data_IF_860322673802
#
_entry.id   IF_860322673802
#
_cell.length_a   1.000
_cell.length_b   1.000
_cell.length_c   1.000
_cell.angle_alpha   90.00
_cell.angle_beta   90.00
_cell.angle_gamma   90.00
#
_symmetry.space_group_name_H-M   'P 1'
#
loop_
_entity.id
_entity.type
_entity.pdbx_description
1 polymer ?
#
# COMPACT_ATOMS: atom_id res chain seq x y z
N UNK A 1 -1.98 26.89 5.27
CA UNK A 1 -1.32 27.26 4.21
C UNK A 1 -0.39 25.95 3.98
N UNK A 2 -0.68 25.50 2.67
CA UNK A 2 -0.13 24.02 2.78
C UNK A 2 0.49 24.10 0.76
N UNK A 3 1.81 23.85 0.65
CA UNK A 3 2.08 23.45 -0.36
C UNK A 3 1.99 22.02 -1.15
N UNK A 4 2.01 22.68 -2.82
CA UNK A 4 1.30 21.21 -2.95
C UNK A 4 2.32 20.94 -4.53
N UNK A 5 3.51 19.87 -3.99
CA UNK A 5 4.30 19.66 -5.26
C UNK A 5 3.89 18.43 -6.13
N UNK A 6 4.05 19.20 -7.83
CA UNK A 6 2.86 17.79 -8.50
C UNK A 6 3.99 17.23 -9.03
N UNK A 7 3.73 15.86 -8.57
CA UNK A 7 5.19 14.73 -9.48
C UNK A 7 4.08 13.43 -9.56
N UNK A 8 5.06 12.62 -10.53
CA UNK A 8 4.82 11.35 -10.42
C UNK A 8 5.01 10.83 -9.49
N UNK A 9 4.47 9.84 -8.65
CA UNK A 9 4.19 9.16 -7.63
C UNK A 9 5.71 8.13 -7.79
N UNK A 10 5.18 7.63 -9.07
CA UNK A 10 6.52 6.54 -9.59
C UNK A 10 7.92 7.56 -9.36
N UNK A 11 8.09 8.47 -9.63
CA UNK A 11 8.99 9.35 -9.63
C UNK A 11 9.88 9.56 -7.98
N UNK A 12 8.87 9.65 -7.72
CA UNK A 12 9.45 9.81 -5.92
C UNK A 12 10.50 8.86 -5.04
N UNK A 13 10.39 7.65 -5.49
CA UNK A 13 11.71 6.91 -5.09
C UNK A 13 13.30 7.54 -5.52
N UNK A 14 12.44 7.37 -6.82
CA UNK A 14 14.21 8.38 -7.74
C UNK A 14 14.58 9.47 -7.05
N UNK A 15 13.88 10.45 -7.02
CA UNK A 15 13.82 11.97 -6.80
C UNK A 15 14.62 12.08 -5.59
N UNK A 16 14.24 10.63 -4.42
CA UNK A 16 14.94 10.74 -3.05
C UNK A 16 16.30 9.98 -3.22
N UNK A 17 16.53 9.06 -4.20
CA UNK A 17 18.07 8.76 -4.49
C UNK A 17 18.67 9.59 -5.22
N UNK A 18 18.09 10.42 -5.75
CA UNK A 18 19.09 11.49 -6.63
C UNK A 18 19.29 12.59 -5.39
N UNK A 19 19.08 12.70 -4.59
CA UNK A 19 18.66 13.77 -3.29
C UNK A 19 18.26 14.93 -3.48
N UNK A 20 17.15 15.26 -4.90
CA UNK A 20 16.48 16.02 -5.00
C UNK A 20 14.84 16.13 -4.15
N UNK A 21 15.19 15.25 -3.41
CA UNK A 21 13.85 15.00 -2.45
C UNK A 21 14.57 14.54 -1.28
N UNK A 22 15.39 16.06 -0.34
CA UNK A 22 16.50 15.39 0.90
C UNK A 22 15.23 14.75 1.68
N UNK A 23 15.71 13.69 2.62
CA UNK A 23 14.56 13.46 3.39
C UNK A 23 15.51 12.95 4.65
N UNK A 24 15.70 14.04 6.02
CA UNK A 24 17.07 14.21 7.24
C UNK A 24 16.54 12.82 7.73
N UNK A 25 14.90 13.04 8.06
CA UNK A 25 14.66 11.98 9.41
C UNK A 25 13.57 11.03 8.88
N UNK A 26 13.25 9.40 9.03
CA UNK A 26 12.32 9.14 8.45
C UNK A 26 11.68 8.57 9.44
N UNK A 27 10.68 8.32 9.84
CA UNK A 27 9.30 7.86 11.05
C UNK A 27 8.86 6.85 9.95
N UNK A 28 9.07 5.54 10.39
CA UNK A 28 8.89 4.37 10.09
C UNK A 28 7.79 3.32 10.91
N UNK A 29 6.65 2.48 10.43
CA UNK A 29 6.04 1.48 11.32
C UNK A 29 6.80 0.67 10.82
N UNK A 30 7.23 -1.06 11.00
CA UNK A 30 7.79 -1.86 11.54
C UNK A 30 7.44 -3.10 11.94
N UNK A 31 7.63 -4.30 11.85
CA UNK A 31 6.93 -5.46 12.55
C UNK A 31 8.13 -5.36 14.05
N UNK A 32 7.70 -6.33 15.00
CA UNK A 32 9.09 -7.17 15.95
C UNK A 32 10.34 -7.22 14.64
N UNK A 33 11.32 -7.12 15.28
CA UNK A 33 12.79 -7.80 14.51
C UNK A 33 12.63 -9.19 14.69
N UNK A 34 12.90 -10.20 13.12
CA UNK A 34 13.14 -11.27 13.32
C UNK A 34 14.29 -11.63 12.61
N UNK A 35 15.18 -12.22 13.28
CA UNK A 35 16.69 -12.67 12.91
C UNK A 35 17.38 -11.57 11.69
N UNK A 36 17.21 -10.54 12.76
CA UNK A 36 17.99 -9.32 12.08
C UNK A 36 17.56 -8.70 11.74
N UNK A 37 16.01 -8.68 11.24
CA UNK A 37 14.92 -7.83 9.94
C UNK A 37 14.01 -7.64 10.49
N UNK A 38 13.44 -6.37 10.10
CA UNK A 38 12.26 -6.58 10.16
C UNK A 38 11.45 -6.03 8.79
N UNK A 39 10.09 -6.23 9.05
CA UNK A 39 9.17 -6.12 7.48
C UNK A 39 8.37 -4.12 7.98
N UNK A 40 8.78 -3.42 6.80
CA UNK A 40 7.65 -2.14 6.71
C UNK A 40 6.09 -2.68 6.67
N UNK A 41 5.75 -4.25 6.03
CA UNK A 41 4.33 -4.57 6.15
C UNK A 41 3.57 -4.21 5.02
N UNK A 42 2.51 -3.81 5.46
CA UNK A 42 1.64 -2.94 4.16
C UNK A 42 2.29 -1.91 3.63
N UNK A 43 3.47 -1.19 3.89
CA UNK A 43 3.97 -0.07 3.21
C UNK A 43 4.89 0.88 2.85
N UNK A 44 5.18 0.40 1.98
CA UNK A 44 6.30 0.08 1.18
C UNK A 44 7.03 1.19 0.14
N UNK A 45 6.13 2.21 -0.17
CA UNK A 45 6.14 2.76 -1.49
C UNK A 45 7.70 3.49 -1.94
N UNK A 46 7.22 4.86 -1.36
CA UNK A 46 8.71 5.92 -0.92
C UNK A 46 9.46 5.27 -0.05
N UNK A 47 8.92 4.25 1.33
CA UNK A 47 9.19 4.68 2.42
C UNK A 47 10.88 4.12 2.39
N UNK A 48 10.75 3.03 1.85
CA UNK A 48 12.55 2.15 1.37
C UNK A 48 13.13 2.91 1.35
N UNK A 49 13.22 3.93 0.15
CA UNK A 49 13.97 5.08 -0.34
C UNK A 49 14.18 5.77 0.69
N UNK A 50 13.56 6.10 1.56
CA UNK A 50 13.27 7.18 2.39
C UNK A 50 13.88 6.92 3.68
N UNK A 51 13.86 5.50 4.27
CA UNK A 51 14.83 4.93 4.83
C UNK A 51 16.10 4.90 4.64
N UNK A 52 16.57 4.40 3.86
CA UNK A 52 17.83 4.26 3.30
C UNK A 52 18.92 5.62 2.95
N UNK A 53 17.90 6.61 2.41
CA UNK A 53 18.79 8.28 2.32
C UNK A 53 18.13 8.90 3.69
N UNK A 54 17.79 8.72 4.55
CA UNK A 54 17.32 9.69 5.72
C UNK A 54 18.98 9.67 6.61
N UNK A 55 18.81 10.76 7.36
CA UNK A 55 19.89 10.56 8.02
C UNK A 55 19.76 10.27 9.92
N UNK A 56 18.43 10.04 10.27
CA UNK A 56 18.05 9.47 10.91
C UNK A 56 16.71 8.45 10.87
N UNK A 57 16.87 7.22 11.50
CA UNK A 57 15.55 6.35 11.23
C UNK A 57 15.24 6.12 12.61
N UNK A 58 13.64 6.43 12.64
CA UNK A 58 13.02 5.91 14.00
C UNK A 58 11.71 5.03 13.33
N UNK A 59 12.08 3.95 14.04
CA UNK A 59 11.04 2.67 13.71
C UNK A 59 10.27 2.56 15.09
N UNK A 60 9.34 2.99 15.01
CA UNK A 60 8.11 2.75 15.35
C UNK A 60 7.60 1.04 14.92
N UNK A 61 7.83 0.30 16.37
CA UNK A 61 7.37 -1.38 16.44
C UNK A 61 6.26 -1.69 16.93
N UNK A 62 5.29 -2.50 16.08
CA UNK A 62 3.83 -2.78 15.93
C UNK A 62 3.52 -3.92 15.77
N UNK A 63 3.65 -5.20 16.78
CA UNK A 63 3.44 -6.55 16.74
C UNK A 63 1.90 -6.81 16.03
N UNK A 64 0.93 -6.21 15.36
CA UNK A 64 -0.10 -5.84 14.85
C UNK A 64 0.58 -5.41 13.12
N UNK A 65 1.69 -5.28 13.15
CA UNK A 65 1.81 -5.25 11.72
C UNK A 65 2.07 -6.35 10.83
N UNK A 66 1.66 -6.46 10.29
CA UNK A 66 2.06 -8.11 8.94
C UNK A 66 3.08 -8.44 8.84
N UNK A 67 4.02 -8.68 8.80
CA UNK A 67 5.10 -9.71 8.33
C UNK A 67 4.72 -9.74 6.70
N UNK A 68 5.11 -8.47 5.52
CA UNK A 68 5.24 -8.89 4.29
C UNK A 68 6.50 -9.52 4.00
N UNK A 69 6.87 -10.09 2.71
CA UNK A 69 8.06 -10.46 2.00
C UNK A 69 8.23 -9.87 0.74
N UNK A 70 9.57 -9.65 0.22
CA UNK A 70 10.20 -8.79 -0.64
C UNK A 70 10.68 -7.36 -0.34
N UNK A 71 10.34 -6.77 -1.23
CA UNK A 71 10.81 -5.56 -0.70
C UNK A 71 11.09 -4.87 0.29
N UNK A 72 10.07 -5.44 1.47
CA UNK A 72 9.42 -4.59 2.34
C UNK A 72 10.80 -5.16 3.84
N UNK A 73 11.71 -6.11 3.47
CA UNK A 73 12.59 -6.74 4.47
C UNK A 73 13.40 -5.38 5.12
N UNK A 74 14.00 -5.26 5.60
CA UNK A 74 14.69 -3.72 5.96
C UNK A 74 15.70 -4.96 7.35
N UNK A 75 17.14 -4.51 7.25
CA UNK A 75 17.87 -4.99 7.98
C UNK A 75 17.94 -3.81 9.39
N UNK A 76 17.61 -4.40 11.09
CA UNK A 76 18.14 -3.92 11.87
C UNK A 76 19.00 -2.33 12.19
N UNK A 77 20.14 -2.79 11.42
CA UNK A 77 20.91 -1.94 11.02
C UNK A 77 20.42 -0.72 10.47
N UNK A 78 19.80 -0.39 9.97
CA UNK A 78 19.26 0.75 9.04
C UNK A 78 18.64 1.55 10.19
N UNK A 79 18.22 1.08 11.23
CA UNK A 79 17.77 1.98 12.50
C UNK A 79 18.10 2.86 13.43
N UNK A 80 18.17 3.99 13.47
CA UNK A 80 18.88 4.78 14.76
C UNK A 80 18.11 4.16 16.06
N UNK A 81 16.80 4.63 15.74
CA UNK A 81 16.02 4.90 17.33
C UNK A 81 14.60 4.01 17.18
N UNK A 82 14.42 3.27 17.95
CA UNK A 82 13.23 2.44 18.13
C UNK A 82 11.95 2.85 19.22
N UNK A 83 10.86 2.82 18.90
CA UNK A 83 9.88 3.01 19.83
C UNK A 83 8.33 1.76 19.68
N UNK A 84 8.29 1.21 21.10
CA UNK A 84 7.31 0.24 20.69
C UNK A 84 5.89 0.86 20.96
N UNK A 85 4.93 0.98 19.88
CA UNK A 85 3.34 1.04 20.00
C UNK A 85 2.52 -0.17 19.07
N UNK A 86 1.98 -0.53 20.42
CA UNK A 86 1.36 -1.75 20.47
C UNK A 86 -0.12 -1.84 20.16
N UNK A 87 -0.72 -0.77 18.90
CA UNK A 87 -1.86 0.01 19.01
C UNK A 87 -2.94 -1.01 17.99
N UNK A 88 -3.37 -1.83 17.74
CA UNK A 88 -4.40 -1.99 16.37
C UNK A 88 -4.37 -0.98 15.66
N UNK A 89 -3.90 -1.80 14.19
CA UNK A 89 -4.12 -1.04 12.75
C UNK A 89 -5.39 -1.06 12.29
N UNK A 90 -5.82 0.79 12.10
CA UNK A 90 -6.93 1.11 11.69
C UNK A 90 -6.99 0.29 10.17
N UNK A 91 -8.44 0.11 9.81
CA UNK A 91 -9.21 -0.39 9.24
C UNK A 91 -9.46 0.75 8.15
N UNK A 92 -9.81 0.07 6.78
CA UNK A 92 -10.17 0.82 5.63
C UNK A 92 -11.36 1.29 5.86
N UNK A 93 -12.42 0.52 6.61
CA UNK A 93 -13.49 1.02 7.48
C UNK A 93 -13.73 1.81 8.58
N UNK A 94 -12.63 2.03 9.52
CA UNK A 94 -12.43 3.39 10.39
C UNK A 94 -11.90 4.65 9.50
N UNK A 95 -10.92 4.41 8.49
CA UNK A 95 -10.29 5.73 8.38
C UNK A 95 -11.35 6.74 6.92
N UNK A 96 -12.25 5.59 6.64
CA UNK A 96 -13.03 6.21 5.48
C UNK A 96 -14.33 5.38 5.51
N UNK A 97 -14.96 5.85 6.54
CA UNK A 97 -16.23 4.70 6.61
C UNK A 97 -16.93 5.66 5.40
N UNK A 98 -16.80 6.63 5.09
CA UNK A 98 -18.17 7.06 3.90
C UNK A 98 -18.36 6.36 2.30
N UNK A 99 -17.11 5.43 2.28
CA UNK A 99 -17.10 4.36 1.38
C UNK A 99 -17.31 2.98 1.49
N UNK A 100 -17.79 2.94 3.10
CA UNK A 100 -18.60 1.34 3.14
C UNK A 100 -20.29 1.52 4.24
N UNK A 101 -20.01 2.76 4.14
CA UNK A 101 -21.61 3.12 4.68
C UNK A 101 -22.85 3.29 3.91
N UNK A 102 -22.10 3.87 2.97
CA UNK A 102 -22.92 4.39 1.74
C UNK A 102 -23.49 3.14 0.69
N UNK A 103 -24.65 3.14 0.98
CA UNK A 103 -25.42 2.69 0.20
C UNK A 103 -25.57 3.04 -0.79
N UNK A 104 -24.88 2.71 -1.36
CA UNK A 104 -24.50 3.92 -3.04
C UNK A 104 -24.79 3.32 -4.44
N UNK A 105 -24.90 2.51 -4.54
CA UNK A 105 -25.80 2.20 -6.00
C UNK A 105 -26.15 0.72 -5.96
N UNK A 106 -27.57 0.79 -6.99
CA UNK A 106 -28.59 -0.39 -7.11
C UNK A 106 -28.09 -1.44 -7.42
N UNK A 107 -27.92 -2.90 -7.12
CA UNK A 107 -27.44 -4.06 -7.28
C UNK A 107 -27.09 -3.86 -8.54
N UNK A 108 -28.35 -3.78 -9.36
CA UNK A 108 -28.67 -3.82 -10.59
C UNK A 108 -27.62 -3.11 -11.72
N UNK A 109 -27.00 -2.26 -11.02
CA UNK A 109 -26.19 -1.08 -12.01
C UNK A 109 -24.76 -1.16 -11.44
N UNK A 110 -24.99 -2.56 -10.55
CA UNK A 110 -23.26 -2.48 -10.16
C UNK A 110 -23.21 -4.14 -10.89
N UNK A 111 -23.88 -5.03 -10.90
CA UNK A 111 -23.89 -6.21 -11.58
C UNK A 111 -23.34 -5.84 -12.59
N UNK A 112 -24.50 -5.24 -13.32
CA UNK A 112 -24.30 -4.95 -14.68
C UNK A 112 -22.57 -4.11 -15.48
N UNK A 113 -22.03 -3.60 -14.30
CA UNK A 113 -21.28 -2.83 -14.70
C UNK A 113 -19.83 -3.64 -14.74
N UNK A 114 -19.93 -4.45 -13.67
CA UNK A 114 -18.83 -5.71 -12.94
C UNK A 114 -18.90 -6.86 -14.21
N UNK A 115 -20.77 -7.12 -14.83
CA UNK A 115 -20.38 -7.77 -16.27
C UNK A 115 -19.69 -7.14 -17.12
N UNK A 116 -19.86 -5.85 -17.39
CA UNK A 116 -18.86 -5.49 -18.78
C UNK A 116 -17.92 -4.60 -18.64
N UNK A 117 -17.42 -5.08 -17.50
CA UNK A 117 -15.63 -5.08 -17.04
C UNK A 117 -15.62 -6.17 -17.35
N UNK A 118 -15.72 -7.74 -16.57
CA UNK A 118 -14.94 -8.57 -17.10
C UNK A 118 -15.08 -9.26 -18.41
N UNK A 119 -15.72 -8.39 -19.11
CA UNK A 119 -15.67 -9.53 -20.70
C UNK A 119 -14.20 -8.95 -21.33
N UNK A 120 -14.29 -7.53 -21.00
CA UNK A 120 -12.58 -7.33 -21.30
C UNK A 120 -11.48 -7.53 -20.75
N UNK A 121 -11.83 -8.53 -19.94
CA UNK A 121 -10.49 -9.31 -18.73
C UNK A 121 -10.73 -10.43 -19.63
N UNK A 122 -9.20 -11.35 -20.20
CA UNK A 122 -9.03 -12.35 -20.80
C UNK A 122 -8.64 -13.23 -19.63
N UNK A 123 -8.55 -14.69 -19.95
CA UNK A 123 -7.73 -15.34 -18.97
C UNK A 123 -6.22 -15.22 -19.36
N UNK A 124 -5.71 -15.25 -18.26
CA UNK A 124 -4.14 -15.00 -18.09
C UNK A 124 -4.28 -13.91 -18.03
N UNK A 125 -5.01 -12.83 -17.61
CA UNK A 125 -4.89 -11.25 -17.88
C UNK A 125 -4.10 -10.88 -16.51
N UNK A 126 -2.85 -9.78 -16.37
CA UNK A 126 -2.68 -9.43 -15.24
C UNK A 126 -3.26 -7.86 -14.86
N UNK A 127 -3.70 -8.48 -13.33
CA UNK A 127 -4.67 -7.19 -12.82
C UNK A 127 -3.94 -6.43 -12.53
N UNK A 128 -4.06 -4.94 -12.74
CA UNK A 128 -4.07 -3.92 -11.94
C UNK A 128 -5.38 -2.50 -11.52
N UNK A 129 -5.25 -2.22 -10.15
CA UNK A 129 -6.61 -1.60 -10.45
C UNK A 129 -6.31 -0.35 -8.60
N UNK A 130 -6.80 0.76 -8.64
CA UNK A 130 -7.64 1.19 -7.82
C UNK A 130 -8.19 0.87 -6.75
N UNK A 131 -8.35 1.55 -5.35
CA UNK A 131 -9.31 1.68 -4.22
C UNK A 131 -10.65 2.51 -4.89
N UNK A 132 -11.48 1.94 -5.18
CA UNK A 132 -12.51 2.47 -5.54
C UNK A 132 -14.14 1.58 -5.65
N UNK A 133 -15.35 1.73 -4.95
CA UNK A 133 -15.99 0.86 -4.96
C UNK A 133 -17.10 0.09 -6.62
N UNK A 134 -16.83 1.39 -7.75
CA UNK A 134 -16.84 0.71 -9.13
C UNK A 134 -15.98 -0.48 -9.33
N UNK A 135 -14.90 0.22 -9.12
CA UNK A 135 -13.71 -1.14 -9.47
C UNK A 135 -14.57 -2.25 -8.74
N UNK A 136 -14.52 -2.30 -7.73
CA UNK A 136 -14.93 -3.48 -7.10
C UNK A 136 -16.20 -4.19 -7.48
N UNK A 137 -16.82 -3.43 -8.33
CA UNK A 137 -18.12 -4.03 -8.48
C UNK A 137 -17.44 -5.40 -10.14
N UNK A 138 -16.21 -5.82 -10.41
CA UNK A 138 -16.15 -6.46 -10.93
C UNK A 138 -15.72 -7.80 -10.44
N UNK A 139 -15.21 -7.75 -9.75
CA UNK A 139 -14.60 -8.52 -7.91
C UNK A 139 -15.45 -9.92 -8.46
N UNK A 140 -16.71 -10.24 -8.05
CA UNK A 140 -17.58 -11.15 -7.62
C UNK A 140 -17.42 -11.65 -8.99
N UNK A 141 -17.17 -11.08 -10.37
CA UNK A 141 -17.39 -11.77 -11.36
C UNK A 141 -15.93 -12.09 -12.06
N UNK A 142 -14.78 -11.68 -11.65
CA UNK A 142 -13.66 -12.20 -11.75
C UNK A 142 -13.19 -13.49 -12.12
N UNK A 143 -14.02 -14.72 -10.81
CA UNK A 143 -14.00 -16.17 -11.00
C UNK A 143 -14.28 -16.79 -12.33
N UNK A 144 -15.12 -15.83 -13.32
CA UNK A 144 -14.98 -16.26 -14.17
C UNK A 144 -14.08 -16.34 -15.64
N UNK A 145 -13.23 -15.78 -14.97
CA UNK A 145 -11.49 -16.11 -15.39
C UNK A 145 -10.77 -16.67 -15.09
N UNK A 146 -9.71 -16.94 -15.68
CA UNK A 146 -8.44 -18.25 -15.32
C UNK A 146 -7.40 -17.61 -15.03
N UNK A 147 -6.46 -18.35 -14.69
CA UNK A 147 -5.12 -17.76 -14.63
C UNK A 147 -4.76 -16.35 -14.31
N UNK A 148 -5.78 -15.72 -14.00
CA UNK A 148 -5.40 -14.09 -13.85
C UNK A 148 -3.79 -14.03 -12.73
N UNK A 149 -3.25 -12.92 -13.10
CA UNK A 149 -1.83 -12.49 -12.84
C UNK A 149 -2.65 -11.36 -11.57
N UNK A 150 -1.82 -10.77 -10.71
CA UNK A 150 -1.59 -9.48 -9.78
C UNK A 150 -0.47 -8.34 -10.37
N UNK A 151 -0.61 -7.30 -10.47
CA UNK A 151 0.61 -6.63 -10.29
C UNK A 151 0.17 -5.02 -10.04
N UNK A 152 -0.29 -4.76 -8.95
CA UNK A 152 -1.31 -3.14 -8.47
C UNK A 152 -0.43 -2.90 -7.09
N UNK A 153 -0.93 -1.10 -7.21
CA UNK A 153 0.15 -0.61 -6.67
C UNK A 153 -0.62 -0.76 -4.84
N UNK A 154 -1.69 -0.98 -4.89
CA UNK A 154 -3.07 -1.47 -3.62
C UNK A 154 -3.35 -2.40 -3.99
N UNK A 155 -3.24 -3.22 -2.41
CA UNK A 155 -4.30 -4.47 -1.86
C UNK A 155 -4.90 -4.33 -1.35
#
# INVERSE_FOLDING_TARGET
LSDYTPVSFSAIPRLIRENKLRVDVAIIKVTKPHKGFVSLGMGVECTKEALHHAKIVIAEVNDHLPWTEGPSKISIDHIHHWIRNDTPLLTSSQLWPQYFHAKTHDKSITDALGKNIVKEIPDGATLKFGWSPTVFCAFPFLRLRKDLGLHTDVL
#
